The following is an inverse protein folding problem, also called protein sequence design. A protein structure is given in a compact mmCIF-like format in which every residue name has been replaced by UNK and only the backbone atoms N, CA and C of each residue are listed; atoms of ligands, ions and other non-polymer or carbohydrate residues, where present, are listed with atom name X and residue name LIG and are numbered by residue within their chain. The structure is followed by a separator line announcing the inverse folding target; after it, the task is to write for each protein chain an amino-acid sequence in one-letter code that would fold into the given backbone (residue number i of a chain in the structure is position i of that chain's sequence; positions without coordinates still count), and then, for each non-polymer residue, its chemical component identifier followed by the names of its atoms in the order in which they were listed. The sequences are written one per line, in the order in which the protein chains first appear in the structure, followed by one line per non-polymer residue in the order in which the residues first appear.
data_IF_771491050058
#
_entry.id   IF_771491050058
#
_cell.length_a   1.000
_cell.length_b   1.000
_cell.length_c   1.000
_cell.angle_alpha   90.00
_cell.angle_beta   90.00
_cell.angle_gamma   90.00
#
_symmetry.space_group_name_H-M   'P 1'
#
loop_
_entity.id
_entity.type
_entity.pdbx_description
1 polymer ?
#
# COMPACT_ATOMS: atom_id res chain seq x y z
N UNK A 1 -1.10 -3.41 47.21
CA UNK A 1 -0.58 -3.37 46.02
C UNK A 1 -1.73 -4.22 45.29
N UNK A 2 -2.18 -3.23 44.50
CA UNK A 2 -3.30 -4.10 43.31
C UNK A 2 -2.44 -4.83 42.35
N UNK A 3 -2.92 -6.06 41.69
CA UNK A 3 -2.00 -6.57 40.34
C UNK A 3 -2.63 -6.32 39.08
N UNK A 4 -2.07 -5.38 38.45
CA UNK A 4 -2.41 -4.89 36.80
C UNK A 4 -3.03 -5.85 36.22
N UNK A 5 -4.34 -6.27 35.85
CA UNK A 5 -5.11 -7.43 35.13
C UNK A 5 -4.33 -7.74 34.27
N UNK A 6 -3.94 -9.03 33.46
CA UNK A 6 -3.43 -9.17 32.77
C UNK A 6 -4.14 -9.09 31.57
N UNK A 7 -3.87 -8.58 30.20
CA UNK A 7 -4.84 -8.54 28.97
C UNK A 7 -5.40 -9.25 28.38
N UNK A 8 -6.23 -10.34 29.02
CA UNK A 8 -7.00 -11.47 28.14
C UNK A 8 -7.70 -11.09 27.16
N UNK A 9 -8.19 -9.89 26.84
CA UNK A 9 -9.38 -9.46 26.18
C UNK A 9 -8.71 -9.88 25.00
N UNK A 10 -7.64 -9.20 24.43
CA UNK A 10 -7.04 -9.40 23.16
C UNK A 10 -6.94 -10.50 21.93
N UNK A 11 -6.99 -11.52 22.80
CA UNK A 11 -7.45 -12.85 21.92
C UNK A 11 -8.87 -13.44 21.37
N UNK A 12 -9.45 -13.06 21.40
CA UNK A 12 -10.99 -13.40 21.04
C UNK A 12 -11.30 -12.69 19.81
N UNK A 13 -10.93 -11.63 19.22
CA UNK A 13 -11.05 -11.44 17.79
C UNK A 13 -9.81 -11.89 16.79
N UNK A 14 -10.39 -12.73 15.69
CA UNK A 14 -9.39 -12.76 14.84
C UNK A 14 -8.21 -12.03 14.72
N UNK A 15 -7.26 -12.57 14.62
CA UNK A 15 -6.42 -11.67 14.11
C UNK A 15 -6.82 -11.11 12.63
N UNK A 16 -6.26 -9.61 12.55
CA UNK A 16 -6.77 -8.68 11.68
C UNK A 16 -7.06 -9.18 10.20
N UNK A 17 -5.89 -10.26 9.67
CA UNK A 17 -5.83 -10.78 8.62
C UNK A 17 -6.51 -11.95 8.26
N UNK A 18 -7.09 -12.34 8.81
CA UNK A 18 -8.01 -13.67 8.95
C UNK A 18 -9.52 -13.06 8.08
N UNK A 19 -9.18 -11.46 8.69
CA UNK A 19 -11.14 -10.71 8.23
C UNK A 19 -10.82 -10.09 7.18
N UNK A 20 -9.38 -9.90 6.84
CA UNK A 20 -8.95 -9.16 5.45
C UNK A 20 -8.98 -9.75 3.95
N UNK A 21 -9.98 -8.70 3.46
CA UNK A 21 -11.00 -9.10 2.23
C UNK A 21 -9.69 -9.65 1.10
N UNK A 22 -9.92 -10.41 0.14
CA UNK A 22 -8.91 -11.12 -0.57
C UNK A 22 -8.12 -9.92 -1.43
N UNK A 23 -9.19 -8.94 -2.33
CA UNK A 23 -8.77 -7.70 -2.62
C UNK A 23 -7.19 -6.81 -2.08
N UNK A 24 -7.49 -6.53 -0.81
CA UNK A 24 -6.56 -6.08 0.01
C UNK A 24 -5.36 -7.13 0.20
N UNK A 25 -5.57 -8.63 0.31
CA UNK A 25 -4.68 -8.71 0.68
C UNK A 25 -3.85 -9.24 -0.83
N UNK A 26 -3.98 -9.69 -1.60
CA UNK A 26 -3.56 -9.36 -3.10
C UNK A 26 -2.83 -8.04 -3.53
N UNK A 27 -3.22 -7.37 -2.86
CA UNK A 27 -2.40 -5.87 -3.39
C UNK A 27 -0.89 -5.78 -3.38
N UNK A 28 -0.06 -5.05 -4.36
CA UNK A 28 1.37 -4.89 -4.67
C UNK A 28 1.66 -4.12 -3.58
N UNK A 29 2.51 -4.90 -3.41
CA UNK A 29 3.68 -4.00 -1.89
C UNK A 29 5.16 -3.53 -3.14
N UNK A 30 5.25 -3.83 -3.87
CA UNK A 30 6.26 -2.94 -5.20
C UNK A 30 5.89 -2.41 -6.14
N UNK A 31 6.99 -1.51 -7.06
CA UNK A 31 6.16 -0.93 -8.31
C UNK A 31 6.19 -2.23 -8.94
N UNK A 32 7.25 -3.23 -9.27
CA UNK A 32 7.57 -4.21 -9.89
C UNK A 32 6.31 -5.15 -10.10
N UNK A 33 5.39 -5.59 -9.23
CA UNK A 33 4.41 -6.55 -8.69
C UNK A 33 3.06 -5.54 -9.57
N UNK A 34 2.68 -4.15 -9.97
CA UNK A 34 1.87 -3.89 -10.28
C UNK A 34 1.32 -3.93 -11.84
N UNK A 35 0.33 -4.58 -11.97
CA UNK A 35 -0.21 -5.07 -13.50
C UNK A 35 -1.05 -4.12 -13.92
N UNK A 36 -0.53 -4.04 -15.30
CA UNK A 36 -0.93 -3.24 -16.43
C UNK A 36 -0.54 -1.76 -16.70
N UNK A 37 0.50 -1.35 -15.69
CA UNK A 37 0.25 -0.36 -15.57
C UNK A 37 2.56 0.17 -16.34
N UNK A 38 2.73 -0.84 -16.70
CA UNK A 38 4.07 -0.16 -17.75
C UNK A 38 4.47 0.66 -18.55
N UNK A 39 3.95 1.80 -19.03
CA UNK A 39 4.20 2.40 -19.57
C UNK A 39 4.02 3.61 -18.18
N UNK A 40 3.58 3.34 -17.30
CA UNK A 40 3.56 4.46 -16.50
C UNK A 40 4.78 3.81 -14.99
N UNK A 41 4.87 2.74 -15.17
CA UNK A 41 6.08 2.11 -13.81
C UNK A 41 6.75 1.35 -14.63
N UNK A 42 7.35 1.27 -15.91
CA UNK A 42 8.66 1.22 -16.70
C UNK A 42 9.78 1.23 -15.90
N UNK A 43 10.95 0.75 -16.21
CA UNK A 43 12.11 1.38 -15.09
C UNK A 43 12.53 2.44 -15.60
N UNK A 44 12.40 3.09 -16.76
CA UNK A 44 12.89 4.18 -17.87
C UNK A 44 11.92 5.27 -17.56
N UNK A 45 10.88 4.73 -16.80
CA UNK A 45 9.54 5.66 -16.90
C UNK A 45 9.72 6.67 -16.01
N UNK A 46 9.65 8.12 -16.30
CA UNK A 46 10.36 9.92 -15.44
C UNK A 46 9.18 8.98 -13.49
N UNK A 47 8.06 8.70 -13.66
CA UNK A 47 7.27 8.36 -12.56
C UNK A 47 8.07 7.54 -11.30
N UNK A 48 8.42 6.45 -11.93
CA UNK A 48 9.15 5.03 -11.28
C UNK A 48 10.90 6.41 -10.84
N UNK A 49 11.54 6.39 -11.72
CA UNK A 49 12.68 7.16 -11.06
C UNK A 49 12.09 8.39 -10.16
N UNK A 50 11.19 9.20 -10.37
CA UNK A 50 11.08 9.67 -9.74
C UNK A 50 11.05 9.20 -8.40
N UNK A 51 10.29 8.22 -8.50
CA UNK A 51 9.52 7.41 -6.81
C UNK A 51 10.85 7.20 -5.74
N UNK A 52 11.80 5.92 -7.42
CA UNK A 52 12.79 5.24 -6.80
C UNK A 52 14.09 6.74 -5.93
N UNK A 53 14.26 8.21 -6.44
CA UNK A 53 14.88 9.32 -5.90
C UNK A 53 14.15 9.91 -4.91
N UNK A 54 13.30 9.08 -4.38
CA UNK A 54 12.61 9.70 -3.08
C UNK A 54 12.04 10.94 -3.81
N UNK A 55 11.64 11.69 -4.44
CA UNK A 55 10.92 12.91 -4.92
C UNK A 55 9.20 12.26 -5.62
N UNK A 56 8.66 12.76 -4.44
CA UNK A 56 6.97 12.90 -4.65
C UNK A 56 6.69 14.09 -4.84
N UNK A 57 5.59 14.09 -5.86
CA UNK A 57 5.29 15.25 -6.83
C UNK A 57 3.75 15.11 -6.17
N UNK A 58 2.77 16.32 -5.91
CA UNK A 58 1.67 16.43 -6.28
C UNK A 58 0.64 15.76 -7.56
N UNK A 59 -0.07 14.68 -7.19
CA UNK A 59 -0.18 14.00 -8.39
C UNK A 59 -1.79 13.88 -8.88
N UNK A 60 -2.75 13.52 -9.70
CA UNK A 60 -4.18 13.30 -9.63
C UNK A 60 -3.85 11.77 -10.38
N UNK A 61 -4.29 10.60 -9.73
CA UNK A 61 -4.79 9.27 -10.25
C UNK A 61 -6.47 9.51 -10.80
N UNK A 62 -6.29 8.90 -12.24
CA UNK A 62 -7.10 9.09 -12.60
C UNK A 62 -7.70 7.69 -13.68
N UNK A 63 -8.83 7.31 -13.83
CA UNK A 63 -9.25 6.08 -14.30
C UNK A 63 -10.20 5.08 -13.99
N UNK A 64 -11.09 4.04 -14.84
CA UNK A 64 -11.70 3.04 -14.47
C UNK A 64 -11.46 2.32 -12.76
N UNK A 65 -12.70 2.04 -12.13
CA UNK A 65 -12.70 1.26 -11.27
C UNK A 65 -11.76 0.48 -11.26
N UNK A 66 -10.87 0.04 -10.07
CA UNK A 66 -10.16 -1.60 -10.15
C UNK A 66 -8.72 -1.69 -11.11
N UNK A 67 -8.58 0.08 -11.91
CA UNK A 67 -7.56 0.25 -12.58
C UNK A 67 -5.58 0.24 -11.20
N UNK A 68 -5.91 -0.14 -10.01
CA UNK A 68 -5.07 -0.13 -9.26
C UNK A 68 -4.22 1.11 -8.70
N UNK A 69 -5.70 2.64 -8.51
CA UNK A 69 -5.03 3.39 -8.19
C UNK A 69 -4.96 3.78 -6.77
N UNK A 70 -5.77 3.44 -6.02
CA UNK A 70 -5.50 2.98 -4.95
C UNK A 70 -4.18 2.43 -4.14
N UNK A 71 -3.76 1.25 -4.88
CA UNK A 71 -2.72 0.94 -4.72
C UNK A 71 -1.94 1.46 -4.96
N UNK A 72 -1.66 2.42 -5.85
CA UNK A 72 -0.56 2.93 -6.25
C UNK A 72 -0.41 4.00 -5.65
N UNK A 73 -1.40 4.79 -5.13
CA UNK A 73 -1.21 6.09 -4.45
C UNK A 73 -0.21 5.13 -3.16
N UNK A 74 -0.67 3.86 -2.61
CA UNK A 74 0.04 3.33 -0.82
C UNK A 74 0.88 3.62 -1.20
N UNK A 75 1.42 3.06 -2.43
CA UNK A 75 2.78 2.43 -3.20
C UNK A 75 4.26 3.60 -3.08
N UNK A 76 3.53 4.73 -3.91
CA UNK A 76 3.96 6.48 -3.42
C UNK A 76 4.10 6.85 -2.44
N UNK A 77 2.85 6.67 -1.21
CA UNK A 77 3.00 6.53 0.00
C UNK A 77 4.33 6.70 1.18
N UNK A 78 4.65 4.63 0.16
CA UNK A 78 5.65 4.18 1.43
C UNK A 78 7.06 4.73 0.53
N UNK A 79 6.86 4.99 -0.45
CA UNK A 79 8.23 5.44 -1.64
C UNK A 79 8.41 6.89 -0.76
N UNK A 80 7.55 7.55 -0.31
CA UNK A 80 7.41 9.17 0.40
C UNK A 80 7.84 9.54 2.06
N UNK A 81 7.98 7.82 2.18
CA UNK A 81 8.14 7.97 3.80
C UNK A 81 7.24 8.23 4.59
N UNK A 82 5.76 8.63 4.19
CA UNK A 82 4.56 9.28 4.83
C UNK A 82 3.80 8.08 5.25
N UNK A 83 3.82 8.12 6.68
CA UNK A 83 2.98 6.39 7.24
C UNK A 83 1.52 7.41 7.43
#
# INVERSE_FOLDING_TARGET
MPRKPANVTSSLLPESTALQPLAERMRPRRLEQMVGQRRLLAPDAPLRQALEAGKVYSMVLWGPPGCGKTTLARLVAHYAEAE
#
